data_IF_925340657098
#
_entry.id   IF_925340657098
#
_cell.length_a   1.000
_cell.length_b   1.000
_cell.length_c   1.000
_cell.angle_alpha   90.00
_cell.angle_beta   90.00
_cell.angle_gamma   90.00
#
_symmetry.space_group_name_H-M   'P 1'
#
loop_
_entity.id
_entity.type
_entity.pdbx_description
1 polymer ?
#
# COMPACT_ATOMS: atom_id res chain seq x y z
N UNK A 1 -29.79 11.65 -5.86
CA UNK A 1 -29.03 11.97 -5.51
C UNK A 1 -27.72 10.86 -5.19
N UNK A 2 -26.40 11.13 -5.88
CA UNK A 2 -24.77 9.92 -6.04
C UNK A 2 -25.33 9.52 -4.50
N UNK A 3 -25.47 8.50 -4.26
CA UNK A 3 -25.00 7.87 -2.47
C UNK A 3 -23.62 8.17 -2.61
N UNK A 4 -23.39 8.35 -1.44
CA UNK A 4 -21.95 8.75 -1.25
C UNK A 4 -21.19 7.53 -1.23
N UNK A 5 -20.63 7.11 -0.99
CA UNK A 5 -19.76 5.84 -0.83
C UNK A 5 -19.70 6.37 0.68
N UNK A 6 -19.67 5.41 1.56
CA UNK A 6 -19.51 4.91 2.70
C UNK A 6 -18.03 4.70 3.26
N UNK A 7 -17.46 5.88 3.08
CA UNK A 7 -15.83 5.44 3.68
C UNK A 7 -15.50 5.22 5.36
N UNK A 8 -15.09 4.04 5.74
CA UNK A 8 -14.67 3.93 7.27
C UNK A 8 -13.71 4.32 7.66
N UNK A 9 -13.02 4.53 7.29
CA UNK A 9 -11.22 5.12 7.15
C UNK A 9 -11.67 6.17 7.48
N UNK A 10 -12.46 7.05 6.90
CA UNK A 10 -12.57 8.99 7.20
C UNK A 10 -11.72 9.66 8.39
N UNK A 11 -11.52 8.68 9.41
CA UNK A 11 -11.37 9.55 10.38
C UNK A 11 -10.06 8.86 11.46
N UNK A 12 -9.03 8.23 10.04
CA UNK A 12 -8.19 7.17 10.49
C UNK A 12 -7.02 7.52 10.00
N UNK A 13 -5.61 7.50 10.02
CA UNK A 13 -4.25 7.51 9.26
C UNK A 13 -3.55 6.54 8.89
N UNK A 14 -3.05 6.31 7.50
CA UNK A 14 -2.67 5.23 7.40
C UNK A 14 -1.16 6.04 7.72
N UNK A 15 -0.48 5.10 7.99
CA UNK A 15 0.98 5.01 8.90
C UNK A 15 1.57 4.44 8.20
N UNK A 16 3.27 4.38 8.11
CA UNK A 16 4.73 3.69 7.61
C UNK A 16 5.33 3.23 8.84
N UNK A 17 6.29 2.41 8.58
CA UNK A 17 7.49 2.40 9.49
C UNK A 17 8.41 3.59 9.37
N UNK A 18 8.96 4.39 10.38
CA UNK A 18 9.69 5.42 10.11
C UNK A 18 11.06 5.11 9.43
N UNK A 19 11.46 4.04 9.03
CA UNK A 19 12.43 3.75 8.29
C UNK A 19 12.20 4.16 6.89
N UNK A 20 10.80 3.95 6.93
CA UNK A 20 10.79 3.54 4.83
C UNK A 20 10.30 5.59 4.35
N UNK A 21 10.29 6.43 5.55
CA UNK A 21 9.84 7.54 5.20
C UNK A 21 10.46 8.24 4.30
N UNK A 22 11.59 8.13 4.00
CA UNK A 22 12.55 8.71 3.08
C UNK A 22 12.01 7.96 1.83
N UNK A 23 11.95 6.68 1.47
CA UNK A 23 12.01 5.74 0.36
C UNK A 23 10.52 6.66 -0.49
N UNK A 24 9.20 6.81 0.65
CA UNK A 24 8.49 7.23 0.03
C UNK A 24 8.34 8.38 -0.44
N UNK A 25 9.17 9.73 0.24
CA UNK A 25 9.66 11.09 -0.39
C UNK A 25 10.32 11.27 -1.82
N UNK A 26 11.13 9.67 -1.74
CA UNK A 26 12.50 10.07 -3.22
C UNK A 26 11.54 9.17 -4.05
N UNK A 27 10.04 8.14 -3.77
CA UNK A 27 9.62 7.40 -5.30
C UNK A 27 8.47 7.85 -5.64
N UNK A 28 7.83 8.83 -4.63
CA UNK A 28 6.80 9.65 -5.08
C UNK A 28 6.45 10.94 -5.45
N UNK A 29 5.53 11.37 -6.19
CA UNK A 29 6.11 12.76 -6.84
C UNK A 29 5.28 13.63 -5.67
N UNK A 30 6.43 14.07 -5.42
CA UNK A 30 5.53 15.67 -4.60
C UNK A 30 5.45 17.09 -4.94
N UNK A 31 5.18 18.04 -4.99
CA UNK A 31 5.09 19.17 -5.04
C UNK A 31 5.99 19.58 -5.07
N UNK A 32 5.48 19.89 -7.12
CA UNK A 32 6.70 20.85 -8.00
C UNK A 32 6.92 19.56 -9.09
N UNK A 33 7.87 20.04 -9.88
CA UNK A 33 8.38 18.96 -11.08
C UNK A 33 9.09 17.60 -10.37
N UNK A 34 8.68 16.57 -11.05
CA UNK A 34 8.67 15.32 -10.82
C UNK A 34 8.95 14.36 -12.10
N UNK A 35 10.53 14.16 -12.09
CA UNK A 35 10.44 13.10 -12.89
C UNK A 35 9.93 12.11 -13.17
N UNK A 36 8.74 11.40 -13.33
CA UNK A 36 8.08 10.60 -13.05
C UNK A 36 9.00 9.22 -13.32
N UNK A 37 9.96 8.97 -14.38
CA UNK A 37 11.26 8.19 -14.64
C UNK A 37 11.46 7.63 -12.73
N UNK A 38 12.22 8.78 -12.18
CA UNK A 38 12.92 8.52 -11.24
C UNK A 38 12.02 8.53 -9.52
N UNK A 39 10.86 8.97 -9.72
CA UNK A 39 9.45 9.47 -9.00
C UNK A 39 7.74 8.31 -9.77
N UNK A 40 8.02 7.04 -9.99
CA UNK A 40 7.02 6.73 -10.56
C UNK A 40 5.46 6.61 -9.73
N UNK A 41 5.33 6.93 -8.56
CA UNK A 41 4.05 6.94 -7.79
C UNK A 41 3.67 8.67 -7.98
N UNK A 42 2.71 8.78 -8.37
CA UNK A 42 1.97 10.06 -8.16
C UNK A 42 1.33 10.35 -6.89
N UNK A 43 1.07 9.38 -5.86
CA UNK A 43 0.99 10.17 -4.41
C UNK A 43 1.38 8.45 -3.55
N UNK A 44 1.39 8.98 -2.40
CA UNK A 44 2.31 8.17 -1.16
C UNK A 44 1.29 6.80 -1.29
N UNK A 45 -0.19 7.19 -1.09
CA UNK A 45 -1.37 6.16 -1.58
C UNK A 45 -0.74 5.00 -2.25
N UNK A 46 -0.61 5.08 -3.50
CA UNK A 46 -0.17 4.59 -4.81
C UNK A 46 1.26 3.58 -4.23
N UNK A 47 2.41 4.03 -3.43
CA UNK A 47 3.12 3.40 -3.59
C UNK A 47 3.06 2.17 -2.59
N UNK A 48 1.76 2.96 -1.11
CA UNK A 48 1.53 1.90 -0.15
C UNK A 48 0.50 1.03 -0.60
N UNK A 49 -0.15 1.07 -1.53
CA UNK A 49 -1.30 0.48 -1.75
C UNK A 49 -0.78 -0.70 -2.91
N UNK A 50 0.32 -0.70 -3.42
CA UNK A 50 1.30 -1.19 -4.43
C UNK A 50 1.82 -2.35 -3.38
N UNK A 51 2.69 -2.04 -2.71
CA UNK A 51 3.10 -2.48 -1.46
C UNK A 51 2.39 -3.93 -1.08
N UNK A 52 1.29 -3.37 -0.54
CA UNK A 52 0.19 -3.93 -0.07
C UNK A 52 -0.18 -5.38 -1.42
N UNK A 53 -0.56 -4.98 -2.07
CA UNK A 53 -1.02 -5.60 -2.75
C UNK A 53 0.29 -6.96 -3.74
N UNK A 54 1.68 -6.33 -3.14
CA UNK A 54 2.54 -7.72 -3.54
C UNK A 54 2.76 -7.96 -2.31
N UNK A 55 2.49 -7.90 -1.08
CA UNK A 55 2.29 -8.39 0.03
C UNK A 55 1.60 -9.38 -0.06
N UNK A 56 0.52 -9.05 -0.33
CA UNK A 56 -0.44 -10.46 -0.52
C UNK A 56 -0.38 -11.55 -1.46
N UNK A 57 0.42 -10.70 -3.12
CA UNK A 57 0.50 -11.70 -4.12
C UNK A 57 1.97 -12.78 -3.73
N UNK A 58 2.49 -12.23 -3.38
CA UNK A 58 3.62 -13.26 -2.27
C UNK A 58 3.28 -13.66 -1.14
N UNK A 59 2.09 -13.67 -0.65
CA UNK A 59 1.40 -14.52 0.72
C UNK A 59 2.70 -13.92 2.00
N UNK A 60 2.69 -12.79 2.01
CA UNK A 60 3.94 -12.58 2.85
C UNK A 60 2.84 -11.84 4.45
N UNK A 61 3.71 -12.47 5.48
CA UNK A 61 3.32 -12.17 6.67
C UNK A 61 3.21 -10.34 7.27
N UNK A 62 2.17 -10.19 8.24
CA UNK A 62 2.15 -8.79 8.41
C UNK A 62 3.19 -8.69 9.56
N UNK A 63 3.51 -7.61 9.30
CA UNK A 63 4.31 -6.74 10.69
C UNK A 63 3.83 -5.74 11.51
N UNK A 64 3.71 -6.60 12.85
CA UNK A 64 3.20 -5.90 14.04
C UNK A 64 3.34 -4.34 13.90
N UNK A 65 3.17 -3.06 13.38
CA UNK A 65 4.09 -1.92 13.06
C UNK A 65 3.49 -1.26 14.72
N UNK A 66 2.63 -2.10 15.33
CA UNK A 66 2.09 -0.93 17.04
C UNK A 66 3.28 -0.84 17.96
N UNK A 67 3.84 -1.93 17.45
CA UNK A 67 5.02 -1.74 18.11
C UNK A 67 7.04 -1.18 17.65
N UNK A 68 6.51 -0.25 16.39
CA UNK A 68 7.47 0.22 15.61
C UNK A 68 6.72 1.71 16.09
N UNK A 69 7.94 2.62 15.82
CA UNK A 69 8.25 4.00 15.23
C UNK A 69 7.22 4.06 13.61
N UNK A 70 6.37 4.71 14.27
CA UNK A 70 5.41 5.00 12.80
C UNK A 70 5.28 6.88 12.36
N UNK A 71 5.08 6.58 11.25
CA UNK A 71 4.90 8.11 11.27
C UNK A 71 3.28 8.12 9.80
N UNK A 72 2.53 9.35 10.32
CA UNK A 72 1.76 9.66 9.28
C UNK A 72 1.86 9.68 7.89
N UNK A 73 1.34 8.60 6.70
CA UNK A 73 2.09 9.69 5.40
C UNK A 73 0.47 10.07 4.82
N UNK A 74 -0.67 9.88 5.06
CA UNK A 74 -2.05 10.39 4.46
C UNK A 74 -3.24 10.34 5.67
N UNK A 75 -3.87 11.10 5.47
CA UNK A 75 -5.35 10.72 5.72
C UNK A 75 -6.28 9.73 5.48
N UNK A 76 -7.39 8.56 6.09
CA UNK A 76 -7.94 7.89 5.57
C UNK A 76 -9.22 8.49 4.50
N UNK A 77 -9.30 9.58 5.12
CA UNK A 77 -10.32 10.49 3.75
C UNK A 77 -10.06 10.58 2.79
N UNK A 78 -8.76 9.71 1.89
CA UNK A 78 -8.68 9.75 0.86
C UNK A 78 -9.01 8.79 -0.34
N UNK A 79 -9.38 7.66 0.83
CA UNK A 79 -9.93 6.52 0.53
C UNK A 79 -11.71 6.90 -0.94
N UNK A 80 -12.20 7.80 0.55
CA UNK A 80 -13.40 8.45 -0.60
C UNK A 80 -12.69 8.93 -1.88
N UNK A 81 -11.58 9.40 -2.44
CA UNK A 81 -11.80 9.33 -3.65
C UNK A 81 -11.58 8.18 -4.50
N UNK A 82 -10.81 7.09 -4.22
CA UNK A 82 -11.22 5.97 -4.72
C UNK A 82 -11.59 4.90 -4.08
N UNK A 83 -13.13 4.44 -3.94
CA UNK A 83 -13.87 3.98 -3.80
C UNK A 83 -13.16 2.50 -3.40
N UNK A 84 -12.55 2.18 -4.87
CA UNK A 84 -12.77 0.53 -4.66
C UNK A 84 -11.03 0.40 -4.04
N UNK A 85 -10.57 1.19 -3.81
CA UNK A 85 -9.83 0.98 -2.79
C UNK A 85 -10.14 0.31 -1.07
N UNK A 86 -11.33 0.72 -0.71
CA UNK A 86 -11.80 0.51 0.13
C UNK A 86 -12.43 -0.80 0.25
N UNK A 87 -12.99 -1.19 -0.72
CA UNK A 87 -13.96 -2.92 -1.18
C UNK A 87 -12.33 -3.52 -1.10
N UNK A 88 -11.13 -2.89 -2.21
CA UNK A 88 -9.73 -4.67 -1.57
C UNK A 88 -9.68 -4.27 0.06
N UNK A 89 -9.52 -3.23 0.83
CA UNK A 89 -9.20 -3.21 1.97
C UNK A 89 -10.07 -4.37 2.94
N UNK A 90 -11.23 -4.07 2.92
CA UNK A 90 -12.17 -4.57 3.16
C UNK A 90 -12.13 -6.38 3.13
N UNK A 91 -11.90 -6.85 1.79
CA UNK A 91 -11.52 -7.92 1.30
C UNK A 91 -10.28 -8.70 1.94
N UNK A 92 -9.32 -7.99 1.83
CA UNK A 92 -8.19 -8.11 2.81
C UNK A 92 -8.23 -8.28 4.12
N UNK A 93 -8.99 -7.78 4.69
CA UNK A 93 -8.87 -7.78 6.19
C UNK A 93 -9.83 -8.99 6.50
N UNK A 94 -11.10 -9.78 5.62
CA UNK A 94 -11.69 -10.59 6.30
C UNK A 94 -10.58 -11.88 6.07
N UNK A 95 -9.90 -11.93 4.47
CA UNK A 95 -9.22 -12.64 4.36
C UNK A 95 -8.17 -13.35 5.37
N UNK A 96 -7.28 -12.09 5.99
CA UNK A 96 -6.42 -12.00 6.97
C UNK A 96 -7.09 -12.53 8.14
N UNK A 97 -8.38 -11.80 8.65
CA UNK A 97 -8.99 -12.38 10.31
C UNK A 97 -10.11 -13.29 10.27
N UNK A 98 -10.20 -13.78 9.03
CA UNK A 98 -11.14 -15.13 8.84
C UNK A 98 -12.47 -14.59 9.31
N UNK A 99 -13.03 -13.57 9.49
CA UNK A 99 -14.22 -12.65 10.58
C UNK A 99 -14.67 -11.76 9.35
N UNK A 100 -15.64 -11.86 8.77
CA UNK A 100 -16.47 -10.95 8.31
C UNK A 100 -17.46 -9.53 9.18
N UNK A 101 -17.23 -10.13 10.39
CA UNK A 101 -17.46 -9.21 11.16
C UNK A 101 -16.49 -7.86 11.52
N UNK A 102 -15.13 -7.64 10.52
CA UNK A 102 -13.93 -6.97 11.02
C UNK A 102 -14.47 -5.81 9.98
N UNK A 103 -15.15 -5.63 9.15
CA UNK A 103 -15.54 -4.84 8.33
C UNK A 103 -16.51 -3.30 9.36
N UNK A 104 -16.78 -4.14 10.46
CA UNK A 104 -17.45 -2.95 11.19
C UNK A 104 -16.17 -2.48 12.53
N UNK A 105 -15.02 -2.75 11.82
CA UNK A 105 -13.61 -2.81 12.86
C UNK A 105 -12.67 -1.34 12.18
N UNK A 106 -12.67 -0.02 11.56
CA UNK A 106 -12.09 0.06 10.60
C UNK A 106 -10.58 0.05 11.14
N UNK A 107 -10.41 0.78 12.20
CA UNK A 107 -9.14 0.42 13.14
C UNK A 107 -8.30 -0.45 12.82
N UNK A 108 -8.69 -1.58 12.73
CA UNK A 108 -8.14 -2.73 12.89
C UNK A 108 -7.91 -3.47 11.01
N UNK A 109 -9.39 -3.29 10.23
CA UNK A 109 -8.57 -3.29 9.24
C UNK A 109 -7.56 -2.88 8.44
N UNK A 110 -7.53 -1.22 8.86
CA UNK A 110 -6.33 -0.66 8.51
C UNK A 110 -5.07 -1.14 9.47
N UNK A 111 -4.87 -1.50 10.64
CA UNK A 111 -4.10 -1.98 11.52
C UNK A 111 -3.44 -3.45 10.09
N UNK A 112 -4.18 -4.49 9.84
CA UNK A 112 -4.31 -5.04 9.29
C UNK A 112 -3.42 -5.30 7.82
N UNK A 113 -3.85 -4.16 7.29
CA UNK A 113 -3.22 -3.67 5.99
C UNK A 113 -1.88 -2.66 5.84
N UNK A 114 -1.90 -2.02 7.26
CA UNK A 114 -0.82 -0.93 7.19
C UNK A 114 0.73 -2.60 7.51
N UNK A 115 0.27 -3.51 8.31
CA UNK A 115 0.86 -4.69 8.71
C UNK A 115 1.69 -5.08 7.42
N UNK A 116 0.61 -5.92 6.55
CA UNK A 116 0.64 -6.04 5.25
C UNK A 116 1.78 -5.04 4.17
N UNK A 117 1.39 -3.73 4.33
CA UNK A 117 2.25 -2.88 3.49
C UNK A 117 3.58 -2.94 3.70
N UNK A 118 3.71 -2.89 5.28
CA UNK A 118 5.03 -2.98 5.92
C UNK A 118 5.92 -4.43 5.21
N UNK A 119 5.39 -5.48 5.35
CA UNK A 119 5.91 -6.06 4.89
C UNK A 119 6.22 -6.32 3.58
N UNK A 120 5.40 -5.66 2.23
CA UNK A 120 5.34 -5.51 1.53
C UNK A 120 6.43 -3.94 0.50
N UNK A 121 6.55 -3.27 1.12
CA UNK A 121 7.54 -2.38 0.79
C UNK A 121 8.99 -2.53 0.52
N UNK A 122 9.88 -2.90 1.59
CA UNK A 122 11.00 -3.77 0.71
C UNK A 122 11.01 -4.18 -0.51
N UNK A 123 10.14 -5.00 -0.75
CA UNK A 123 9.95 -5.99 -2.10
C UNK A 123 9.79 -4.76 -3.40
N UNK A 124 8.63 -3.70 -2.71
CA UNK A 124 8.78 -2.94 -4.17
C UNK A 124 9.74 -1.79 -3.97
N UNK A 125 10.49 -1.73 -2.70
CA UNK A 125 11.86 -0.86 -3.40
C UNK A 125 12.88 -1.71 -3.73
N UNK A 126 13.23 -3.02 -3.42
CA UNK A 126 13.85 -3.63 -4.25
C UNK A 126 13.44 -4.07 -6.08
N UNK A 127 12.19 -3.98 -6.04
CA UNK A 127 11.69 -3.73 -7.27
C UNK A 127 12.38 -2.63 -8.57
N UNK A 128 12.25 -1.62 -7.48
CA UNK A 128 12.70 -0.12 -8.08
C UNK A 128 14.06 0.11 -8.13
N UNK A 129 14.57 -0.63 -7.64
CA UNK A 129 16.35 -0.74 -7.31
C UNK A 129 17.08 -1.64 -8.00
N UNK A 130 15.97 -3.21 -8.56
CA UNK A 130 16.92 -3.79 -9.55
C UNK A 130 16.70 -3.96 -10.48
N UNK A 131 17.88 -3.37 -11.26
CA UNK A 131 18.50 -3.33 -12.67
C UNK A 131 19.07 -2.29 -12.67
N UNK A 132 19.33 -1.85 -14.63
CA UNK A 132 20.26 -1.22 -15.12
C UNK A 132 19.05 0.20 -14.95
N UNK A 133 18.03 0.11 -15.19
CA UNK A 133 17.33 1.07 -15.69
C UNK A 133 16.34 2.23 -14.57
N UNK A 134 15.79 3.06 -14.94
CA UNK A 134 15.35 3.85 -14.28
C UNK A 134 14.17 2.85 -13.13
N UNK A 135 14.19 3.66 -12.16
CA UNK A 135 12.83 3.03 -11.00
C UNK A 135 12.12 2.55 -11.66
N UNK A 136 11.08 3.64 -12.41
CA UNK A 136 9.94 3.10 -13.51
C UNK A 136 10.12 1.82 -13.88
N UNK A 137 10.98 1.43 -14.91
CA UNK A 137 10.98 0.80 -15.96
C UNK A 137 11.73 -0.69 -15.39
N UNK A 138 12.20 -0.52 -14.36
CA UNK A 138 12.39 -1.52 -13.13
C UNK A 138 11.58 -2.06 -12.33
N UNK A 139 10.40 -0.85 -11.78
CA UNK A 139 9.00 -1.76 -11.28
C UNK A 139 8.28 -2.37 -12.37
N UNK A 140 8.32 -1.81 -13.06
CA UNK A 140 7.22 -1.95 -14.86
C UNK A 140 7.75 -4.06 -15.21
N UNK A 141 8.97 -3.89 -15.51
CA UNK A 141 9.45 -5.21 -15.23
C UNK A 141 9.49 -6.41 -13.88
N UNK A 142 9.66 -5.72 -12.94
CA UNK A 142 9.79 -6.69 -11.71
C UNK A 142 8.06 -7.27 -11.88
N UNK A 143 6.94 -6.66 -11.78
CA UNK A 143 5.68 -6.19 -11.84
C UNK A 143 5.30 -7.19 -12.91
N UNK A 144 5.55 -6.96 -14.26
CA UNK A 144 5.01 -8.21 -15.31
C UNK A 144 5.68 -9.31 -14.81
N UNK A 145 6.81 -9.78 -14.22
CA UNK A 145 7.20 -11.18 -13.81
C UNK A 145 6.40 -11.22 -12.85
N UNK A 146 5.77 -10.94 -12.07
CA UNK A 146 5.03 -11.31 -10.20
C UNK A 146 3.72 -11.66 -11.47
N UNK A 147 3.03 -11.19 -12.16
CA UNK A 147 1.73 -11.56 -12.56
C UNK A 147 1.97 -12.30 -13.07
N UNK A 148 2.84 -12.95 -14.24
CA UNK A 148 2.73 -14.13 -14.73
C UNK A 148 3.22 -15.53 -13.74
N UNK A 149 4.10 -15.07 -12.63
CA UNK A 149 4.06 -16.19 -11.76
C UNK A 149 2.86 -17.26 -11.46
N UNK A 150 2.78 -18.57 -11.30
CA UNK A 150 1.62 -19.19 -11.42
C UNK A 150 1.22 -19.05 -9.74
N UNK A 151 0.40 -18.51 -9.35
CA UNK A 151 -0.15 -18.57 -8.11
C UNK A 151 0.06 -19.60 -7.21
N UNK A 152 0.65 -19.41 -5.59
CA UNK A 152 1.09 -20.31 -4.97
C UNK A 152 0.04 -21.47 -4.36
N UNK A 153 0.15 -22.31 -5.16
CA UNK A 153 -1.37 -23.35 -4.72
C UNK A 153 -1.39 -23.67 -3.30
#
# INVERSE_FOLDING_TARGET
MADKYYNPFQSNDVRVTKEFHQEFQRYCQSQGTVDIDLSPFPRMIDFWFLSLCVACQLDLDPVDITKLDTVKIIDGAIFSSDPWRIDILMLIAISQSGDLSIVSKPRRMLSIASGLAASGIPKVIDMLKDGDAEPIWNLSDAIDSLIRLPSPG
#
